data_IF_979902244755
#
_entry.id   IF_979902244755
#
_cell.length_a   1.000
_cell.length_b   1.000
_cell.length_c   1.000
_cell.angle_alpha   90.00
_cell.angle_beta   90.00
_cell.angle_gamma   90.00
#
_symmetry.space_group_name_H-M   'P 1'
#
loop_
_entity.id
_entity.type
_entity.pdbx_description
1 polymer ?
#
# COMPACT_ATOMS: atom_id res chain seq x y z
N UNK A 1 7.62 1.05 4.42
CA UNK A 1 6.46 1.42 3.40
C UNK A 1 5.69 0.43 4.00
N UNK A 2 4.25 0.06 3.51
CA UNK A 2 3.45 -0.44 3.90
C UNK A 2 2.79 -0.62 2.75
N UNK A 3 1.81 -1.61 2.85
CA UNK A 3 0.49 -1.96 1.23
C UNK A 3 -0.82 -2.09 2.70
N UNK A 4 -1.78 -1.86 2.10
CA UNK A 4 -3.27 -1.97 3.09
C UNK A 4 -4.11 -1.69 2.22
N UNK A 5 -4.96 -2.44 2.29
CA UNK A 5 -6.49 -2.61 1.74
C UNK A 5 -6.94 -1.27 1.42
N UNK A 6 -7.78 -0.83 0.41
CA UNK A 6 -8.86 -0.05 0.21
C UNK A 6 -9.72 0.84 1.54
N UNK A 7 -10.02 -0.89 2.11
CA UNK A 7 -10.74 -0.32 3.52
C UNK A 7 -10.31 -0.06 4.61
N UNK A 8 -8.61 0.01 4.95
CA UNK A 8 -7.50 0.15 5.69
C UNK A 8 -7.31 1.54 5.59
N UNK A 9 -7.40 2.25 4.64
CA UNK A 9 -6.43 3.42 4.90
C UNK A 9 -7.23 4.59 5.14
N UNK A 10 -7.73 5.02 5.89
CA UNK A 10 -7.92 5.81 7.05
C UNK A 10 -7.18 5.28 8.46
N UNK A 11 -7.48 3.73 8.54
CA UNK A 11 -6.96 3.81 9.79
C UNK A 11 -5.26 3.40 9.58
N UNK A 12 -5.02 3.42 8.92
CA UNK A 12 -3.30 3.44 8.54
C UNK A 12 -2.91 4.39 8.81
N UNK A 13 -4.03 5.70 8.22
CA UNK A 13 -3.29 7.16 8.02
C UNK A 13 -3.04 7.77 9.62
N UNK A 14 -3.95 7.24 10.52
CA UNK A 14 -4.49 7.62 12.02
C UNK A 14 -3.09 7.00 12.71
N UNK A 15 -3.27 6.02 12.54
CA UNK A 15 -1.90 5.03 13.09
C UNK A 15 -0.78 5.51 13.27
N UNK A 16 -0.51 5.80 11.73
CA UNK A 16 0.85 6.32 11.70
C UNK A 16 1.04 7.62 12.11
N UNK A 17 0.04 8.52 12.32
CA UNK A 17 0.28 10.36 12.88
C UNK A 17 -0.11 9.59 14.34
N UNK A 18 -0.62 8.96 14.75
CA UNK A 18 -0.07 8.40 16.61
C UNK A 18 1.48 8.20 16.78
N UNK A 19 1.85 7.64 15.71
CA UNK A 19 2.84 7.17 15.95
C UNK A 19 4.38 8.05 15.76
N UNK A 20 3.46 9.01 15.15
CA UNK A 20 4.62 10.34 14.93
C UNK A 20 5.30 10.08 13.42
N UNK A 21 4.51 9.11 12.53
CA UNK A 21 5.12 8.68 10.95
C UNK A 21 3.79 9.15 10.19
N UNK A 22 3.13 10.70 10.38
CA UNK A 22 2.40 11.12 9.56
C UNK A 22 2.58 10.86 8.00
N UNK A 23 3.74 11.01 7.82
CA UNK A 23 4.28 10.54 6.15
C UNK A 23 4.43 9.37 6.01
N UNK A 24 4.88 8.48 6.62
CA UNK A 24 4.72 7.04 6.47
C UNK A 24 4.34 6.56 4.72
N UNK A 25 4.89 6.42 3.96
CA UNK A 25 4.55 5.81 3.12
C UNK A 25 3.93 4.50 2.51
N UNK A 26 2.75 4.21 1.93
CA UNK A 26 2.19 2.92 2.17
C UNK A 26 1.21 3.13 0.56
N UNK A 27 1.37 2.05 0.08
CA UNK A 27 -0.26 1.84 -1.04
C UNK A 27 -1.10 1.48 -1.09
N UNK A 28 -1.89 1.50 -1.38
CA UNK A 28 -3.41 1.18 -1.64
C UNK A 28 -3.61 0.35 -2.84
N UNK A 29 -4.70 -0.94 -2.01
CA UNK A 29 -4.63 -1.84 -3.21
C UNK A 29 -6.45 -2.55 -2.67
N UNK A 30 -6.43 -3.27 -3.66
CA UNK A 30 -8.56 -3.25 -3.55
C UNK A 30 -9.06 -3.92 -2.72
N UNK A 31 -9.79 -4.07 -1.69
CA UNK A 31 -10.43 -5.14 -0.91
C UNK A 31 -10.87 -6.01 -1.79
N UNK A 32 -11.23 -7.48 -1.51
CA UNK A 32 -10.52 -8.60 -0.75
C UNK A 32 -9.15 -8.57 -1.20
N UNK A 33 -8.96 -9.42 -0.29
CA UNK A 33 -7.19 -10.50 -0.83
C UNK A 33 -7.48 -11.79 -0.55
N UNK A 34 -8.46 -11.66 0.73
CA UNK A 34 -8.69 -13.52 0.51
C UNK A 34 -9.66 -13.99 -0.28
N UNK A 35 -9.75 -14.84 -0.58
CA UNK A 35 -10.76 -15.63 -1.78
C UNK A 35 -10.89 -14.75 -3.25
N UNK A 36 -10.09 -13.75 -3.49
CA UNK A 36 -9.37 -13.24 -4.71
C UNK A 36 -8.85 -14.68 -5.29
N UNK A 37 -8.88 -15.28 -6.91
CA UNK A 37 -8.38 -16.08 -7.31
C UNK A 37 -6.88 -15.49 -7.83
N UNK A 38 -5.78 -16.22 -8.56
CA UNK A 38 -4.25 -15.93 -8.81
C UNK A 38 -4.07 -14.93 -9.37
N UNK A 39 -5.22 -14.95 -10.12
CA UNK A 39 -4.97 -14.04 -11.76
C UNK A 39 -5.60 -12.59 -11.27
N UNK A 40 -6.71 -12.26 -9.81
CA UNK A 40 -7.30 -10.89 -9.61
C UNK A 40 -6.00 -10.76 -8.84
N UNK A 41 -5.55 -11.47 -8.34
CA UNK A 41 -4.54 -11.08 -7.10
C UNK A 41 -2.92 -10.61 -8.00
N UNK A 42 -2.97 -11.42 -9.01
CA UNK A 42 -1.56 -10.76 -9.93
C UNK A 42 -1.80 -9.41 -10.15
N UNK A 43 -2.87 -9.43 -10.58
CA UNK A 43 -3.40 -8.14 -11.19
C UNK A 43 -3.26 -6.73 -10.41
N UNK A 44 -4.10 -6.88 -9.07
CA UNK A 44 -3.36 -6.14 -7.83
C UNK A 44 -1.82 -5.84 -7.40
N UNK A 45 -1.19 -6.73 -7.59
CA UNK A 45 0.18 -6.96 -7.68
C UNK A 45 0.52 -5.98 -8.74
N UNK A 46 0.35 -6.29 -10.35
CA UNK A 46 0.88 -5.52 -11.51
C UNK A 46 0.88 -4.02 -11.00
N UNK A 47 -0.50 -3.68 -10.85
CA UNK A 47 -1.19 -2.31 -10.04
C UNK A 47 -0.11 -1.40 -9.39
N UNK A 48 0.30 -1.99 -8.04
CA UNK A 48 0.68 -1.56 -7.20
C UNK A 48 2.28 -1.37 -7.33
N UNK A 49 2.38 -2.15 -8.26
CA UNK A 49 4.44 -2.34 -7.78
C UNK A 49 5.02 -1.15 -8.82
N UNK A 50 4.72 -0.77 -9.47
CA UNK A 50 5.31 0.66 -9.80
C UNK A 50 5.69 2.27 -8.78
N UNK A 51 3.91 1.71 -8.04
CA UNK A 51 4.28 2.99 -7.29
C UNK A 51 5.33 2.51 -5.70
N UNK A 52 5.19 1.28 -5.80
CA UNK A 52 5.96 1.01 -4.83
C UNK A 52 8.13 0.94 -5.18
N UNK A 53 8.17 0.35 -6.66
CA UNK A 53 9.44 0.53 -6.84
C UNK A 53 10.19 1.80 -6.73
N UNK A 54 8.74 3.25 -7.14
CA UNK A 54 8.98 4.34 -7.37
C UNK A 54 9.16 5.04 -6.01
N UNK A 55 8.74 4.50 -4.87
CA UNK A 55 9.05 4.72 -3.41
C UNK A 55 10.14 4.03 -3.09
N UNK A 56 10.36 3.11 -3.25
CA UNK A 56 11.60 2.04 -2.38
C UNK A 56 12.97 2.70 -3.27
N UNK A 57 12.95 3.23 -4.84
CA UNK A 57 14.47 3.43 -5.34
C UNK A 57 14.45 5.17 -5.33
N UNK A 58 13.18 6.06 -5.03
CA UNK A 58 13.92 7.02 -5.11
C UNK A 58 15.01 7.91 -4.02
N UNK A 59 16.16 7.80 -4.77
CA UNK A 59 16.94 8.69 -3.61
C UNK A 59 16.52 9.79 -2.71
N UNK A 60 17.17 9.82 -1.82
CA UNK A 60 16.50 10.64 -0.61
C UNK A 60 18.32 11.84 -1.03
N UNK A 61 17.51 13.19 -1.77
CA UNK A 61 18.33 13.93 -1.70
C UNK A 61 18.57 14.89 -0.84
#
# INVERSE_FOLDING_TARGET
MGIMTDRFVVTAREVAAIEGLADYPFVAIDHPIAGNPDDELRAKAERALPTIVSVLTARRV
#
